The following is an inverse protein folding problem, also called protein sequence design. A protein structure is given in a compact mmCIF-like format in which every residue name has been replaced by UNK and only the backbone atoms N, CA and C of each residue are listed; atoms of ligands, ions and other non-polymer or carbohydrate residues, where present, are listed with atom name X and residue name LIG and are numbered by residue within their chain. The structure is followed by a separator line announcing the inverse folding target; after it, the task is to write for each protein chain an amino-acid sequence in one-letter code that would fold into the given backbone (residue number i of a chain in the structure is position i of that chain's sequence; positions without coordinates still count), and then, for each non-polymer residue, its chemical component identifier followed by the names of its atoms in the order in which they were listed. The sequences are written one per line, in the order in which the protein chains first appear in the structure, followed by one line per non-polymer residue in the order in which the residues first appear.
data_IF_236262018952
#
_entry.id   IF_236262018952
#
_cell.length_a   1.000
_cell.length_b   1.000
_cell.length_c   1.000
_cell.angle_alpha   90.00
_cell.angle_beta   90.00
_cell.angle_gamma   90.00
#
_symmetry.space_group_name_H-M   'P 1'
#
loop_
_entity.id
_entity.type
_entity.pdbx_description
1 polymer ?
#
# COMPACT_ATOMS: atom_id res chain seq x y z
N UNK A 1 27.96 32.73 -24.49
CA UNK A 1 27.04 32.40 -22.98
C UNK A 1 26.85 31.01 -23.02
N UNK A 2 27.47 30.28 -22.61
CA UNK A 2 26.84 28.92 -22.19
C UNK A 2 25.71 28.76 -21.38
N UNK A 3 24.85 27.99 -22.33
CA UNK A 3 23.30 27.30 -22.22
C UNK A 3 23.83 26.77 -20.84
N UNK A 4 23.56 26.53 -19.67
CA UNK A 4 23.84 25.97 -18.54
C UNK A 4 22.35 24.61 -18.45
N UNK A 5 22.80 23.34 -18.73
CA UNK A 5 21.86 23.08 -18.90
C UNK A 5 20.58 22.41 -17.81
N UNK A 6 19.38 22.34 -18.56
CA UNK A 6 18.21 22.38 -17.61
C UNK A 6 18.42 21.48 -16.53
N UNK A 7 19.24 20.59 -16.02
CA UNK A 7 19.68 19.23 -15.58
C UNK A 7 20.61 19.98 -14.67
N UNK A 8 21.54 21.32 -14.83
CA UNK A 8 22.10 21.72 -13.77
C UNK A 8 21.47 22.63 -12.50
N UNK A 9 19.71 22.62 -13.17
CA UNK A 9 19.05 23.62 -12.47
C UNK A 9 17.98 23.38 -11.49
N UNK A 10 18.24 22.07 -10.64
CA UNK A 10 17.58 21.67 -9.71
C UNK A 10 17.93 22.28 -8.54
N UNK A 11 16.49 22.99 -7.89
CA UNK A 11 17.04 23.30 -6.67
C UNK A 11 17.58 22.65 -5.49
N UNK A 12 18.57 23.07 -5.02
CA UNK A 12 19.36 22.52 -4.18
C UNK A 12 18.20 21.93 -2.96
N UNK A 13 17.32 23.21 -2.52
CA UNK A 13 16.17 22.82 -1.35
C UNK A 13 15.31 21.83 -1.90
N UNK A 14 14.96 21.79 -3.26
CA UNK A 14 14.24 20.92 -3.80
C UNK A 14 14.94 19.46 -3.46
N UNK A 15 15.72 19.46 -4.26
CA UNK A 15 16.59 18.17 -4.39
C UNK A 15 16.94 17.53 -2.75
N UNK A 16 16.76 18.39 -1.61
CA UNK A 16 17.15 17.67 -0.08
C UNK A 16 16.31 17.32 0.43
N UNK A 17 14.67 18.26 0.14
CA UNK A 17 13.60 17.66 0.44
C UNK A 17 13.11 16.20 -0.28
N UNK A 18 13.64 15.86 -1.54
CA UNK A 18 13.50 14.00 -1.80
C UNK A 18 14.30 13.47 -1.69
N UNK A 19 15.52 13.86 -0.99
CA UNK A 19 16.27 12.78 -0.72
C UNK A 19 16.02 12.90 0.91
N UNK A 20 15.25 13.82 1.70
CA UNK A 20 14.63 13.83 3.00
C UNK A 20 13.18 12.92 3.09
N UNK A 21 12.43 12.56 1.81
CA UNK A 21 11.67 12.37 2.09
C UNK A 21 12.35 10.24 1.94
N UNK A 22 13.10 10.78 0.91
CA UNK A 22 13.13 8.84 0.26
C UNK A 22 13.94 8.48 1.91
N UNK A 23 14.99 8.79 2.39
CA UNK A 23 15.21 8.35 3.40
C UNK A 23 14.04 7.93 4.51
N UNK A 24 13.16 9.00 5.22
CA UNK A 24 12.33 8.60 5.74
C UNK A 24 11.33 7.24 5.51
N UNK A 25 10.89 6.91 4.33
CA UNK A 25 10.32 6.32 3.45
C UNK A 25 11.08 4.73 3.27
N UNK A 26 12.42 4.65 2.91
CA UNK A 26 13.47 3.54 3.10
C UNK A 26 13.14 3.26 4.47
N UNK A 27 13.39 3.72 6.20
CA UNK A 27 13.66 3.32 7.15
C UNK A 27 12.15 2.78 7.57
N UNK A 28 10.87 3.74 7.05
CA UNK A 28 9.65 3.16 7.39
C UNK A 28 9.78 1.76 6.77
N UNK A 29 9.76 1.94 5.13
CA UNK A 29 10.36 0.00 4.37
C UNK A 29 10.88 -0.80 5.39
N UNK A 30 11.80 -0.38 6.40
CA UNK A 30 12.58 -1.65 6.58
C UNK A 30 11.98 -2.27 7.93
N UNK A 31 11.26 -0.99 8.59
CA UNK A 31 10.42 -1.33 9.72
C UNK A 31 9.34 -2.62 9.56
N UNK A 32 8.55 -2.02 8.35
CA UNK A 32 7.82 -3.09 7.99
C UNK A 32 7.89 -5.05 7.58
N UNK A 33 8.78 -4.91 7.32
CA UNK A 33 9.88 -6.16 6.74
C UNK A 33 9.93 -7.18 8.70
N UNK A 34 9.76 -5.65 9.85
CA UNK A 34 9.75 -6.58 11.03
C UNK A 34 8.63 -6.30 11.71
N UNK A 35 7.81 -6.37 10.57
CA UNK A 35 6.06 -5.63 11.88
C UNK A 35 6.02 -5.13 12.54
N UNK A 36 7.01 -4.20 12.77
CA UNK A 36 6.69 -2.56 13.07
C UNK A 36 6.00 -1.74 12.78
N UNK A 37 4.61 -1.91 12.31
CA UNK A 37 3.45 -1.05 11.87
C UNK A 37 3.69 0.48 12.27
N UNK A 38 3.25 0.48 13.01
CA UNK A 38 2.94 1.64 14.53
C UNK A 38 4.06 2.53 14.15
N UNK A 39 5.89 2.25 14.08
CA UNK A 39 6.56 2.85 14.09
C UNK A 39 6.95 3.24 12.68
N UNK A 40 6.92 1.96 11.57
CA UNK A 40 6.87 2.61 10.09
C UNK A 40 6.17 3.60 9.92
N UNK A 41 4.74 3.86 10.67
CA UNK A 41 3.48 4.91 10.34
C UNK A 41 4.41 6.52 10.68
N UNK A 42 4.93 6.35 11.64
CA UNK A 42 5.65 8.18 11.95
C UNK A 42 6.57 8.29 11.29
N UNK A 43 7.24 7.27 10.27
CA UNK A 43 8.40 7.70 8.95
C UNK A 43 7.79 8.21 7.92
N UNK A 44 6.46 7.24 7.79
CA UNK A 44 5.81 8.00 6.53
C UNK A 44 5.08 8.76 7.07
N UNK A 45 4.53 9.47 8.46
CA UNK A 45 4.04 10.76 8.59
C UNK A 45 5.26 12.11 8.53
N UNK A 46 6.88 11.75 9.11
CA UNK A 46 7.90 12.48 8.78
C UNK A 46 7.86 12.96 7.61
N UNK A 47 8.01 11.78 6.46
CA UNK A 47 7.95 11.93 4.98
C UNK A 47 6.90 12.89 3.98
N UNK A 48 5.52 12.91 4.96
CA UNK A 48 4.48 13.61 4.40
C UNK A 48 4.23 14.85 4.69
N UNK A 49 4.93 15.19 5.72
CA UNK A 49 5.09 16.38 6.40
C UNK A 49 6.20 17.39 5.71
N UNK A 50 6.89 17.10 5.15
CA UNK A 50 8.20 17.84 4.03
C UNK A 50 7.04 17.66 2.41
N UNK A 51 6.71 16.92 2.36
CA UNK A 51 5.67 16.70 0.88
C UNK A 51 5.61 15.95 0.61
N UNK A 52 3.41 16.02 0.51
CA UNK A 52 3.39 14.61 0.39
C UNK A 52 2.98 14.33 -0.78
N UNK A 53 3.32 15.10 -2.37
CA UNK A 53 3.65 14.70 -3.19
C UNK A 53 4.50 13.89 -4.01
N UNK A 54 5.41 13.68 -3.36
CA UNK A 54 6.97 13.06 -2.96
C UNK A 54 6.55 11.50 -2.62
N UNK A 55 5.36 11.21 -2.33
CA UNK A 55 4.87 9.77 -1.43
C UNK A 55 4.41 9.21 -2.52
N UNK A 56 4.79 8.28 -3.39
CA UNK A 56 3.90 7.90 -4.93
C UNK A 56 3.23 6.66 -4.39
N UNK A 57 2.09 6.38 -4.99
CA UNK A 57 1.39 5.90 -5.04
C UNK A 57 1.60 4.10 -4.50
N UNK A 58 2.49 3.60 -4.95
CA UNK A 58 3.15 2.51 -4.41
C UNK A 58 4.05 2.57 -2.82
N UNK A 59 4.26 3.37 -2.88
CA UNK A 59 4.82 3.95 -1.15
C UNK A 59 3.44 3.62 0.05
N UNK A 60 2.66 4.42 -0.41
CA UNK A 60 1.24 4.12 0.70
C UNK A 60 0.75 2.61 0.65
N UNK A 61 0.92 1.82 -0.84
CA UNK A 61 0.62 0.82 -0.88
C UNK A 61 1.50 -0.49 -0.33
N UNK A 62 2.65 0.13 0.18
CA UNK A 62 3.61 -0.60 0.90
C UNK A 62 3.24 -0.88 2.33
N UNK A 63 2.58 0.30 2.39
CA UNK A 63 2.57 0.87 3.96
C UNK A 63 1.38 0.05 4.66
N UNK A 64 -0.13 0.33 3.41
CA UNK A 64 -1.08 -0.41 3.35
C UNK A 64 -1.28 -1.96 3.60
N UNK A 65 -0.40 -2.66 2.26
CA UNK A 65 -0.37 -4.20 2.30
C UNK A 65 0.58 -4.84 3.44
N UNK A 66 1.58 -3.83 3.68
CA UNK A 66 2.50 -4.89 4.66
C UNK A 66 1.77 -4.46 6.30
N UNK A 67 1.03 -3.39 6.33
CA UNK A 67 0.20 -3.18 7.80
C UNK A 67 -0.59 -4.13 8.12
N UNK A 68 -1.33 -4.12 6.81
CA UNK A 68 -2.83 -4.79 6.87
C UNK A 68 -1.94 -6.56 7.29
N UNK A 69 -0.95 -7.12 6.21
CA UNK A 69 -0.72 -8.62 6.74
C UNK A 69 0.18 -8.84 8.28
N UNK A 70 0.43 -7.66 8.50
CA UNK A 70 0.51 -7.99 10.63
C UNK A 70 -0.46 -7.72 11.38
N UNK A 71 -2.09 -7.57 10.70
CA UNK A 71 -3.06 -7.40 11.39
C UNK A 71 -3.03 -6.23 12.16
N UNK A 72 -2.57 -4.58 11.51
CA UNK A 72 -2.91 -3.57 11.85
C UNK A 72 -3.69 -2.88 10.59
N UNK A 73 -4.33 -3.55 9.76
CA UNK A 73 -4.87 -2.93 9.17
C UNK A 73 -5.70 -1.69 9.18
N UNK A 74 -6.58 -1.45 10.46
CA UNK A 74 -7.02 -0.16 10.75
C UNK A 74 -6.04 1.11 10.68
N UNK A 75 -5.06 0.62 11.29
CA UNK A 75 -3.68 2.07 11.35
C UNK A 75 -3.47 2.05 10.14
N UNK A 76 -3.53 1.45 9.05
CA UNK A 76 -3.03 1.76 7.92
C UNK A 76 -3.79 1.76 6.50
N UNK A 77 -5.08 2.09 7.40
CA UNK A 77 -6.41 1.99 5.91
C UNK A 77 -6.55 3.90 5.14
N UNK A 78 -5.87 4.50 6.01
CA UNK A 78 -5.66 5.90 5.70
C UNK A 78 -4.44 5.75 4.64
N UNK A 79 -3.39 5.22 4.41
CA UNK A 79 -2.42 4.88 3.40
C UNK A 79 -2.80 3.82 2.15
N UNK A 80 -3.80 2.97 2.61
CA UNK A 80 -4.82 2.05 0.98
C UNK A 80 -5.09 3.39 0.41
N UNK A 81 -6.32 4.16 1.05
CA UNK A 81 -6.94 4.83 0.84
C UNK A 81 -6.38 6.37 -0.34
N UNK A 82 -5.21 6.67 0.54
CA UNK A 82 -4.24 7.75 -0.38
C UNK A 82 -3.50 6.91 -1.66
N UNK A 83 -3.19 5.47 -1.39
CA UNK A 83 -2.69 5.18 -2.74
C UNK A 83 -3.64 4.95 -3.71
N UNK A 84 -5.40 4.38 -3.30
CA UNK A 84 -6.37 4.23 -4.64
C UNK A 84 -6.31 5.67 -4.88
N UNK A 85 -6.33 6.86 -3.97
CA UNK A 85 -6.47 8.30 -5.07
C UNK A 85 -5.53 8.41 -5.87
N UNK A 86 -4.14 8.25 -5.29
CA UNK A 86 -3.09 8.32 -6.57
C UNK A 86 -2.89 7.26 -7.72
N UNK A 87 -3.65 6.39 -7.58
CA UNK A 87 -3.40 4.88 -8.64
C UNK A 87 -4.88 4.63 -8.70
N UNK A 88 -5.83 4.93 -8.84
CA UNK A 88 -7.05 4.54 -9.26
C UNK A 88 -7.42 3.65 -10.07
N UNK A 89 -6.76 3.08 -11.04
CA UNK A 89 -6.53 2.21 -11.70
C UNK A 89 -5.52 0.69 -11.41
N UNK A 90 -4.94 0.72 -10.34
CA UNK A 90 -3.59 -0.15 -10.06
C UNK A 90 -4.68 -1.21 -9.58
N UNK A 91 -4.79 -2.07 -10.06
CA UNK A 91 -5.36 -3.68 -9.67
C UNK A 91 -4.85 -4.19 -8.13
N UNK A 92 -3.67 -4.18 -8.15
CA UNK A 92 -2.66 -4.28 -7.23
C UNK A 92 -2.81 -3.92 -5.57
N UNK A 93 -2.93 -2.34 -5.80
CA UNK A 93 -3.18 -1.13 -5.34
C UNK A 93 -4.74 -1.52 -4.56
N UNK A 94 -5.78 -1.64 -5.51
CA UNK A 94 -7.00 -1.90 -5.08
C UNK A 94 -7.58 -3.19 -4.21
N UNK A 95 -6.70 -4.19 -4.73
CA UNK A 95 -6.47 -5.42 -3.87
C UNK A 95 -6.20 -5.54 -2.59
N UNK A 96 -5.15 -4.76 -2.59
CA UNK A 96 -4.75 -4.32 -1.15
C UNK A 96 -5.18 -3.53 0.26
N UNK A 97 -5.88 -3.02 -1.17
CA UNK A 97 -7.11 -2.29 -0.06
C UNK A 97 -8.30 -3.12 0.17
N UNK A 98 -8.61 -4.06 -0.40
CA UNK A 98 -9.60 -4.92 -0.76
C UNK A 98 -8.74 -6.03 0.70
N UNK A 99 -7.85 -6.42 0.96
CA UNK A 99 -7.45 -7.24 1.94
C UNK A 99 -7.40 -6.32 3.40
N UNK A 100 -7.51 -5.21 3.53
CA UNK A 100 -7.25 -3.97 4.56
C UNK A 100 -8.62 -3.80 5.23
N UNK A 101 -9.58 -3.95 4.18
CA UNK A 101 -11.07 -3.78 4.84
C UNK A 101 -11.93 -5.33 5.13
N UNK A 102 -11.71 -6.20 4.31
CA UNK A 102 -12.42 -7.31 4.69
C UNK A 102 -11.57 -7.69 6.17
N UNK A 103 -9.91 -7.25 6.73
CA UNK A 103 -9.44 -7.28 7.94
C UNK A 103 -10.04 -6.38 8.96
N UNK A 104 -10.84 -5.78 8.60
CA UNK A 104 -11.56 -4.06 9.03
C UNK A 104 -13.24 -4.30 9.43
N UNK A 105 -13.86 -5.38 8.40
CA UNK A 105 -15.17 -5.65 8.52
C UNK A 105 -16.03 -4.79 7.24
N UNK A 106 -15.21 -4.38 6.62
CA UNK A 106 -15.75 -3.53 5.18
C UNK A 106 -16.15 -4.52 4.49
N UNK A 107 -16.52 -5.60 4.38
CA UNK A 107 -16.70 -6.67 3.66
C UNK A 107 -17.45 -6.84 2.38
N UNK A 108 -18.39 -5.86 2.10
CA UNK A 108 -19.15 -5.74 0.95
C UNK A 108 -17.78 -4.75 -0.01
N UNK A 109 -17.34 -3.94 0.47
CA UNK A 109 -16.18 -2.91 -0.22
C UNK A 109 -15.13 -3.93 -0.31
N UNK A 110 -14.67 -4.95 0.62
CA UNK A 110 -13.80 -5.86 -0.03
C UNK A 110 -13.62 -6.31 -1.11
N UNK A 111 -14.92 -7.15 -0.73
CA UNK A 111 -15.56 -8.10 -2.06
C UNK A 111 -15.44 -7.13 -3.32
N UNK A 112 -15.66 -5.91 -3.61
CA UNK A 112 -16.04 -4.84 -4.30
C UNK A 112 -14.37 -4.87 -5.33
N UNK A 113 -13.56 -4.59 -4.54
CA UNK A 113 -11.98 -4.43 -4.59
C UNK A 113 -11.45 -5.77 -5.27
N UNK A 114 -11.40 -7.02 -4.80
CA UNK A 114 -11.18 -8.03 -4.90
C UNK A 114 -11.62 -7.99 -6.99
N UNK A 115 -12.94 -8.00 -6.78
CA UNK A 115 -13.64 -8.27 -8.00
C UNK A 115 -13.20 -7.37 -9.58
N UNK A 116 -12.26 -6.29 -8.74
CA UNK A 116 -11.72 -5.30 -9.72
C UNK A 116 -10.13 -6.01 -9.76
N UNK A 117 -9.51 -7.19 -9.55
CA UNK A 117 -8.55 -7.09 -9.02
C UNK A 117 -8.47 -8.59 -10.19
N UNK A 118 -9.71 -9.43 -9.86
CA UNK A 118 -9.85 -10.62 -10.62
C UNK A 118 -10.54 -10.26 -12.23
N UNK A 119 -11.06 -9.44 -12.36
CA UNK A 119 -11.46 -8.98 -13.69
C UNK A 119 -9.99 -8.16 -14.74
N UNK A 120 -8.76 -7.67 -13.77
CA UNK A 120 -7.87 -7.17 -14.59
C UNK A 120 -6.39 -8.10 -14.46
N UNK A 121 -6.04 -8.96 -13.61
CA UNK A 121 -5.67 -9.64 -13.49
C UNK A 121 -5.48 -10.60 -14.74
N UNK A 122 -4.15 -11.03 -15.22
CA UNK A 122 -4.05 -12.67 -16.13
C UNK A 122 -3.23 -13.41 -15.08
N UNK A 123 -3.07 -13.43 -14.06
CA UNK A 123 -2.16 -14.34 -13.13
C UNK A 123 -3.45 -15.56 -12.67
N UNK A 124 -3.79 -16.51 -13.22
CA UNK A 124 -4.77 -17.72 -12.92
C UNK A 124 -4.65 -17.67 -11.19
N UNK A 125 -3.59 -18.11 -10.94
CA UNK A 125 -3.31 -18.44 -9.39
C UNK A 125 -3.99 -17.40 -8.19
N UNK A 126 -3.19 -16.26 -8.44
CA UNK A 126 -3.83 -15.03 -7.68
C UNK A 126 -5.38 -14.81 -8.29
N UNK A 127 -5.48 -14.64 -9.19
CA UNK A 127 -7.35 -15.06 -9.69
C UNK A 127 -7.84 -15.88 -8.81
N UNK A 128 -7.87 -16.93 -8.57
CA UNK A 128 -8.52 -18.35 -8.57
C UNK A 128 -8.38 -17.95 -6.76
N UNK A 129 -7.16 -17.61 -5.96
CA UNK A 129 -6.88 -17.34 -4.71
C UNK A 129 -7.85 -15.95 -4.12
N UNK A 130 -8.54 -14.91 -5.26
CA UNK A 130 -9.11 -13.61 -4.86
C UNK A 130 -10.68 -14.04 -4.71
N UNK A 131 -10.66 -14.93 -5.55
CA UNK A 131 -12.61 -15.83 -6.22
C UNK A 131 -13.03 -16.42 -4.70
N UNK A 132 -11.71 -17.85 -4.79
CA UNK A 132 -11.71 -18.07 -2.95
C UNK A 132 -11.93 -17.54 -1.81
N UNK A 133 -11.48 -15.85 -1.82
CA UNK A 133 -11.82 -15.24 -0.89
C UNK A 133 -13.08 -14.59 -0.83
N UNK A 134 -13.67 -13.67 -2.29
CA UNK A 134 -15.09 -13.46 -2.65
C UNK A 134 -15.75 -14.56 -2.22
N UNK A 135 -15.64 -15.80 -2.21
CA UNK A 135 -16.35 -16.72 -1.98
C UNK A 135 -16.46 -17.21 -0.41
N UNK A 136 -15.62 -16.90 0.10
CA UNK A 136 -15.45 -17.15 1.77
C UNK A 136 -16.62 -16.18 2.43
N UNK A 137 -16.18 -14.78 1.83
CA UNK A 137 -16.76 -13.79 2.49
C UNK A 137 -18.20 -13.84 2.17
N UNK A 138 -18.63 -14.17 0.83
CA UNK A 138 -20.28 -13.68 1.05
C UNK A 138 -20.63 -15.14 1.45
N UNK A 139 -19.87 -15.78 1.83
CA UNK A 139 -20.69 -17.05 2.80
C UNK A 139 -20.36 -16.26 5.03
N UNK A 140 -20.00 -15.43 4.67
CA UNK A 140 -19.89 -14.80 6.17
C UNK A 140 -18.67 -15.58 6.77
N UNK A 141 -17.55 -15.95 6.20
CA UNK A 141 -16.99 -16.83 6.67
C UNK A 141 -15.32 -15.96 6.55
N UNK A 142 -14.17 -15.57 7.28
CA UNK A 142 -12.74 -15.00 7.32
C UNK A 142 -11.94 -16.09 6.90
N UNK A 143 -11.57 -15.73 5.78
CA UNK A 143 -10.28 -16.30 4.96
C UNK A 143 -9.12 -16.25 5.46
N UNK A 144 -8.70 -15.13 6.26
CA UNK A 144 -7.67 -14.33 6.52
C UNK A 144 -7.60 -14.76 7.31
N UNK A 145 -6.93 -16.25 7.76
CA UNK A 145 -6.17 -16.65 9.26
C UNK A 145 -4.79 -16.44 9.66
N UNK A 146 -4.19 -16.37 10.55
CA UNK A 146 -2.76 -16.15 10.89
C UNK A 146 -1.94 -16.82 9.86
N UNK A 147 -2.59 -18.11 9.60
CA UNK A 147 -1.38 -18.88 8.74
C UNK A 147 -1.38 -18.50 6.97
N UNK A 148 -2.79 -17.78 6.99
CA UNK A 148 -2.80 -17.35 5.44
C UNK A 148 -1.94 -15.85 4.91
N UNK A 149 -2.03 -15.04 6.68
CA UNK A 149 -1.37 -13.63 6.35
C UNK A 149 0.19 -14.02 6.77
N UNK A 150 0.41 -15.22 7.09
CA UNK A 150 2.09 -15.24 6.94
C UNK A 150 2.36 -15.46 5.78
N UNK A 151 1.79 -16.47 5.13
CA UNK A 151 2.19 -16.88 3.56
C UNK A 151 2.14 -15.71 2.43
N UNK A 152 1.13 -15.20 2.93
CA UNK A 152 1.09 -13.48 2.26
C UNK A 152 1.80 -12.54 2.14
N UNK A 153 3.23 -13.10 3.32
CA UNK A 153 3.88 -11.74 3.29
C UNK A 153 5.84 -12.36 2.81
N UNK A 154 5.26 -13.70 2.68
CA UNK A 154 6.52 -14.43 1.82
C UNK A 154 6.67 -14.16 0.28
#
# INVERSE_FOLDING_TARGET
MALIPTWQNLNPEAKAQDEAVDGFLSQGRELLKDGKVKEAIKYYKQAEKIDPNLISAGNWNTLCRQGSLYQQAADVMFACKKAVVLSPKDADIIDSRGLARALTGDIEEAIADFQVFVEWTDDEEEKAQRQEWIKALQAGENPFTDEVLTELRD
#
